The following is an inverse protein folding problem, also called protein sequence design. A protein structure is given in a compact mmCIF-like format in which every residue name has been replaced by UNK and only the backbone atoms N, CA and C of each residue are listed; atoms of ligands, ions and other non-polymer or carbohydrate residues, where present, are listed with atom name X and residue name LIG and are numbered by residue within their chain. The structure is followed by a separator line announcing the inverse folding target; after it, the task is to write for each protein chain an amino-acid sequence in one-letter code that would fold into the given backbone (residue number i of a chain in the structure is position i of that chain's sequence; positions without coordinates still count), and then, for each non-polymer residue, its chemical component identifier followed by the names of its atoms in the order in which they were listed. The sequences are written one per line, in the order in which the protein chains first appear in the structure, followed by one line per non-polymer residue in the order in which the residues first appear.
data_IF_743779024338
#
_entry.id   IF_743779024338
#
_cell.length_a   1.000
_cell.length_b   1.000
_cell.length_c   1.000
_cell.angle_alpha   90.00
_cell.angle_beta   90.00
_cell.angle_gamma   90.00
#
_symmetry.space_group_name_H-M   'P 1'
#
loop_
_entity.id
_entity.type
_entity.pdbx_description
1 polymer ?
#
# COMPACT_ATOMS: atom_id res chain seq x y z
N UNK A 1 -12.29 -4.62 6.69
CA UNK A 1 -11.43 -3.70 6.33
C UNK A 1 -10.53 -4.58 5.51
N UNK A 2 -10.35 -4.00 4.22
CA UNK A 2 -9.27 -5.03 3.25
C UNK A 2 -7.84 -4.69 3.48
N UNK A 3 -6.61 -5.74 3.14
CA UNK A 3 -5.17 -5.36 3.64
C UNK A 3 -4.39 -6.48 2.92
N UNK A 4 -3.88 -5.18 2.14
CA UNK A 4 -2.75 -6.04 1.46
C UNK A 4 -1.88 -6.91 1.77
N UNK A 5 -2.03 -8.52 1.53
CA UNK A 5 -1.24 -9.63 1.98
C UNK A 5 -0.47 -10.61 1.27
N UNK A 6 -0.87 -9.59 -0.47
CA UNK A 6 0.52 -10.20 -1.12
C UNK A 6 1.77 -9.16 -1.00
N UNK A 7 2.35 -9.88 -0.57
CA UNK A 7 4.05 -9.40 -0.32
C UNK A 7 5.18 -10.00 -0.52
N UNK A 8 6.58 -9.52 -0.98
CA UNK A 8 7.71 -10.56 -0.25
C UNK A 8 7.97 -11.88 0.54
N UNK A 9 6.99 -11.78 1.15
CA UNK A 9 7.22 -12.44 2.30
C UNK A 9 6.00 -13.35 2.90
N UNK A 10 5.07 -13.46 1.66
CA UNK A 10 3.70 -14.19 1.85
C UNK A 10 4.18 -15.62 1.55
N UNK A 11 4.81 -15.76 1.56
CA UNK A 11 5.16 -17.92 1.27
C UNK A 11 6.50 -18.10 2.35
N UNK A 12 7.13 -17.00 2.89
CA UNK A 12 8.11 -17.66 3.95
C UNK A 12 8.38 -18.65 5.15
N UNK A 13 7.64 -18.88 5.16
CA UNK A 13 6.78 -19.80 5.87
C UNK A 13 6.24 -21.40 4.90
N UNK A 14 6.41 -20.71 3.79
CA UNK A 14 5.38 -22.05 3.00
C UNK A 14 4.14 -21.62 2.80
N UNK A 15 3.50 -22.36 2.43
CA UNK A 15 1.84 -22.58 2.49
C UNK A 15 1.10 -22.64 3.40
N UNK A 16 1.69 -23.05 4.43
CA UNK A 16 0.84 -23.65 5.96
C UNK A 16 1.11 -22.23 6.69
N UNK A 17 2.21 -21.55 6.29
CA UNK A 17 2.02 -20.43 7.19
C UNK A 17 1.55 -19.18 6.74
N UNK A 18 1.24 -19.36 4.88
CA UNK A 18 0.41 -17.82 4.23
C UNK A 18 -0.88 -18.21 5.22
N UNK A 19 -1.84 -19.69 4.55
CA UNK A 19 -3.07 -20.04 5.16
C UNK A 19 -3.25 -20.10 6.29
N UNK A 20 -2.35 -19.47 7.89
CA UNK A 20 -2.70 -19.52 8.93
C UNK A 20 -2.22 -18.30 8.90
N UNK A 21 -1.48 -17.37 8.49
CA UNK A 21 -1.77 -15.65 8.35
C UNK A 21 -3.02 -15.37 7.78
N UNK A 22 -3.79 -15.82 6.89
CA UNK A 22 -4.50 -15.54 5.80
C UNK A 22 -6.27 -15.99 6.91
N UNK A 23 -5.79 -16.85 7.91
CA UNK A 23 -7.06 -17.44 8.85
C UNK A 23 -6.85 -16.63 9.67
N UNK A 24 -5.99 -15.79 10.20
CA UNK A 24 -5.49 -14.88 11.40
C UNK A 24 -6.10 -14.07 10.99
N UNK A 25 -6.00 -13.08 10.14
CA UNK A 25 -6.42 -11.86 9.08
C UNK A 25 -8.15 -11.75 9.27
N UNK A 26 -8.78 -12.90 9.18
CA UNK A 26 -9.96 -13.00 8.98
C UNK A 26 -10.42 -13.01 10.24
N UNK A 27 -9.80 -13.48 11.24
CA UNK A 27 -10.32 -14.01 12.22
C UNK A 27 -10.54 -12.42 13.29
N UNK A 28 -9.79 -11.94 12.57
CA UNK A 28 -9.37 -10.55 12.84
C UNK A 28 -10.66 -9.40 12.61
N UNK A 29 -11.52 -9.96 11.86
CA UNK A 29 -12.60 -9.45 11.13
C UNK A 29 -12.03 -8.48 9.79
N UNK A 30 -11.00 -8.91 9.25
CA UNK A 30 -9.61 -8.41 8.22
C UNK A 30 -10.00 -8.96 6.68
N UNK A 31 -10.03 -8.52 5.83
CA UNK A 31 -9.80 -9.05 4.32
C UNK A 31 -9.45 -9.36 3.94
N UNK A 32 -8.61 -10.22 3.62
CA UNK A 32 -7.15 -10.39 3.04
C UNK A 32 -7.02 -9.98 1.15
N UNK A 33 -5.99 -9.21 1.04
CA UNK A 33 -6.47 -8.91 -0.93
C UNK A 33 -4.94 -9.91 -1.45
N UNK A 34 -5.41 -10.31 -2.60
CA UNK A 34 -3.89 -10.52 -3.61
C UNK A 34 -2.85 -12.03 -2.94
N UNK A 35 -3.70 -12.45 -1.57
CA UNK A 35 -3.27 -13.85 -1.78
C UNK A 35 -4.79 -14.93 -1.17
N UNK A 36 -4.63 -16.61 -1.50
CA UNK A 36 -5.51 -17.24 -1.26
C UNK A 36 -4.97 -18.41 -0.78
N UNK A 37 -5.94 -19.09 0.14
CA UNK A 37 -6.07 -19.97 1.14
C UNK A 37 -5.99 -21.66 -0.20
N UNK A 38 -6.56 -21.23 -1.13
CA UNK A 38 -6.61 -22.41 -2.16
C UNK A 38 -7.11 -21.75 -3.47
N UNK A 39 -6.45 -22.38 -4.61
CA UNK A 39 -6.45 -22.19 -6.33
C UNK A 39 -8.37 -22.23 -6.54
N UNK A 40 -9.09 -22.86 -5.28
CA UNK A 40 -10.62 -23.38 -4.76
C UNK A 40 -11.21 -21.67 -4.79
N UNK A 41 -10.35 -21.00 -4.09
CA UNK A 41 -10.86 -20.00 -3.40
C UNK A 41 -10.08 -18.75 -4.20
N UNK A 42 -9.36 -19.02 -4.87
CA UNK A 42 -8.78 -17.84 -5.83
C UNK A 42 -9.68 -17.81 -7.06
N UNK A 43 -10.09 -19.02 -7.51
CA UNK A 43 -11.02 -19.29 -8.94
C UNK A 43 -12.26 -18.66 -8.37
N UNK A 44 -13.05 -18.94 -7.37
CA UNK A 44 -14.00 -18.24 -6.55
C UNK A 44 -14.28 -16.68 -6.93
N UNK A 45 -13.17 -16.07 -6.22
CA UNK A 45 -13.14 -14.54 -5.75
C UNK A 45 -12.26 -14.07 -7.16
N UNK A 46 -11.92 -14.46 -8.70
CA UNK A 46 -11.35 -14.34 -9.61
C UNK A 46 -9.88 -13.27 -9.14
N UNK A 47 -9.29 -13.24 -8.04
CA UNK A 47 -7.85 -12.57 -7.90
C UNK A 47 -8.36 -11.00 -7.04
N UNK A 48 -9.75 -10.90 -6.65
CA UNK A 48 -9.58 -9.44 -6.05
C UNK A 48 -10.88 -9.95 -5.14
N UNK A 49 -11.34 -8.61 -4.31
CA UNK A 49 -12.39 -8.58 -3.31
C UNK A 49 -12.83 -7.22 -3.29
N UNK A 50 -14.33 -7.26 -3.38
CA UNK A 50 -15.43 -6.16 -3.55
C UNK A 50 -16.03 -6.08 -2.10
N UNK A 51 -15.94 -4.92 -1.60
CA UNK A 51 -17.20 -3.73 -0.34
C UNK A 51 -17.41 -3.05 -0.74
N UNK A 52 -18.86 -3.24 -0.22
CA UNK A 52 -19.74 -2.00 -0.39
C UNK A 52 -19.88 -1.35 1.12
N UNK A 53 -19.28 0.00 0.94
CA UNK A 53 -19.36 0.94 2.18
C UNK A 53 -20.39 2.41 1.90
N UNK A 54 -21.38 2.26 2.27
CA UNK A 54 -22.12 3.63 2.43
C UNK A 54 -22.56 4.02 0.87
N UNK A 55 -22.96 2.93 0.29
CA UNK A 55 -23.50 2.32 -1.25
C UNK A 55 -22.83 2.58 -2.35
N UNK A 56 -21.34 2.68 -1.70
CA UNK A 56 -20.36 3.10 -3.11
C UNK A 56 -19.42 1.20 -2.97
N UNK A 57 -19.82 0.62 -4.29
CA UNK A 57 -18.99 -0.30 -4.36
C UNK A 57 -17.55 -0.41 -4.90
N UNK A 58 -16.56 -1.04 -3.78
CA UNK A 58 -15.09 -0.31 -4.19
C UNK A 58 -14.83 -1.76 -4.15
N UNK A 59 -13.93 -1.96 -5.24
CA UNK A 59 -13.16 -3.01 -5.85
C UNK A 59 -11.79 -2.88 -5.39
N UNK A 60 -11.38 -4.51 -4.79
CA UNK A 60 -9.58 -4.10 -4.29
C UNK A 60 -9.24 -4.89 -4.78
N UNK A 61 -7.99 -4.97 -5.27
CA UNK A 61 -7.16 -5.85 -5.90
C UNK A 61 -5.52 -5.62 -5.62
N UNK A 62 -4.81 -6.49 -5.40
CA UNK A 62 -3.04 -6.48 -5.06
C UNK A 62 -2.25 -7.08 -5.25
N UNK A 63 -1.29 -6.59 -5.89
CA UNK A 63 -0.34 -7.77 -6.60
C UNK A 63 1.08 -7.14 -5.98
N UNK A 64 2.06 -8.28 -5.94
CA UNK A 64 3.02 -8.35 -5.01
C UNK A 64 3.98 -8.37 -6.42
N UNK A 65 5.70 -7.89 -6.28
CA UNK A 65 6.67 -8.11 -7.08
C UNK A 65 7.41 -9.33 -7.22
N UNK A 66 7.16 -10.45 -6.30
CA UNK A 66 7.37 -11.44 -5.82
C UNK A 66 7.53 -12.21 -4.76
N UNK A 67 7.49 -13.60 -4.19
CA UNK A 67 8.00 -13.76 -2.66
C UNK A 67 8.97 -14.34 -2.56
N UNK A 68 10.17 -13.59 -2.12
CA UNK A 68 11.30 -13.30 -1.45
C UNK A 68 12.39 -14.25 -2.70
N UNK A 69 12.35 -14.05 -3.73
CA UNK A 69 13.07 -14.89 -4.71
C UNK A 69 12.79 -16.21 -5.07
N UNK A 70 11.89 -16.93 -4.02
CA UNK A 70 10.99 -17.94 -3.94
C UNK A 70 9.88 -18.24 -5.70
N UNK A 71 9.72 -19.45 -5.63
CA UNK A 71 9.24 -19.90 -6.57
C UNK A 71 7.77 -20.68 -5.68
N UNK A 72 6.39 -20.29 -6.60
CA UNK A 72 5.31 -20.52 -6.00
C UNK A 72 5.36 -21.98 -6.25
N UNK A 73 4.92 -23.19 -5.02
CA UNK A 73 4.83 -24.47 -5.38
C UNK A 73 3.74 -24.88 -6.68
N UNK A 74 4.33 -25.93 -7.10
CA UNK A 74 3.71 -25.99 -8.45
C UNK A 74 2.05 -26.51 -8.22
N UNK A 75 1.28 -26.41 -9.19
CA UNK A 75 0.19 -26.48 -9.02
C UNK A 75 -0.72 -25.43 -7.76
N UNK A 76 0.12 -24.33 -7.38
CA UNK A 76 -0.11 -23.38 -6.69
C UNK A 76 0.27 -22.18 -7.20
N UNK A 77 0.50 -21.85 -8.24
CA UNK A 77 1.08 -20.36 -8.65
C UNK A 77 0.01 -19.33 -8.75
N UNK A 78 -1.16 -19.61 -8.62
CA UNK A 78 -2.67 -18.55 -8.17
C UNK A 78 -2.53 -17.59 -7.20
N UNK A 79 -2.21 -19.01 -6.03
CA UNK A 79 -2.05 -18.14 -4.68
C UNK A 79 -2.10 -17.04 -3.98
N UNK A 80 -0.93 -16.57 -4.97
CA UNK A 80 -0.56 -14.86 -4.89
C UNK A 80 -0.43 -14.38 -6.05
N UNK A 81 -1.26 -13.33 -6.17
CA UNK A 81 -0.78 -12.43 -7.27
C UNK A 81 -0.09 -11.74 -7.34
N UNK A 82 1.18 -12.21 -8.75
CA UNK A 82 2.41 -11.79 -9.08
C UNK A 82 2.43 -10.26 -10.22
N UNK A 83 3.08 -9.77 -10.14
CA UNK A 83 3.40 -8.62 -11.11
C UNK A 83 4.16 -8.88 -11.79
N UNK A 84 5.35 -10.26 -12.06
CA UNK A 84 6.08 -10.36 -13.11
C UNK A 84 5.60 -11.60 -13.18
N UNK A 85 6.02 -12.22 -14.16
CA UNK A 85 6.54 -13.51 -15.03
C UNK A 85 7.81 -14.38 -14.61
N UNK A 86 8.93 -13.37 -14.14
CA UNK A 86 10.06 -13.61 -13.96
C UNK A 86 10.35 -13.23 -12.14
N UNK A 87 9.15 -13.62 -11.57
CA UNK A 87 9.18 -12.50 -10.16
C UNK A 87 10.03 -13.75 -8.98
N UNK A 88 10.60 -14.17 -9.31
CA UNK A 88 11.43 -15.25 -8.67
C UNK A 88 13.13 -15.03 -8.81
N UNK A 89 13.19 -14.33 -9.78
CA UNK A 89 14.57 -14.23 -10.65
C UNK A 89 14.95 -12.27 -10.69
N UNK A 90 14.46 -11.79 -11.97
CA UNK A 90 15.11 -10.60 -12.55
C UNK A 90 13.88 -9.53 -11.73
N UNK A 91 12.78 -9.85 -12.13
CA UNK A 91 11.31 -8.34 -12.24
C UNK A 91 11.17 -7.74 -13.24
N UNK A 92 12.01 -7.92 -14.48
CA UNK A 92 11.81 -7.48 -15.93
C UNK A 92 10.51 -7.84 -16.79
N UNK A 93 9.60 -8.55 -16.45
CA UNK A 93 8.61 -9.13 -17.39
C UNK A 93 7.47 -8.89 -16.79
N UNK A 94 6.88 -7.99 -16.82
CA UNK A 94 5.17 -7.59 -16.32
C UNK A 94 4.43 -8.63 -16.59
N UNK A 95 3.40 -9.55 -15.96
CA UNK A 95 3.03 -10.51 -16.10
C UNK A 95 1.49 -9.53 -16.57
N UNK A 96 1.46 -8.97 -17.58
CA UNK A 96 0.66 -8.06 -18.19
C UNK A 96 -0.76 -8.81 -18.83
N UNK A 97 -1.01 -10.17 -18.85
CA UNK A 97 -1.92 -11.32 -19.48
C UNK A 97 -2.57 -11.50 -17.74
N UNK A 98 -1.86 -11.75 -16.58
CA UNK A 98 -2.61 -11.86 -15.25
C UNK A 98 -3.38 -10.55 -15.05
N UNK A 99 -2.40 -9.48 -15.13
CA UNK A 99 -3.21 -8.50 -14.67
C UNK A 99 -3.99 -8.09 -15.21
N UNK A 100 -4.19 -8.04 -17.21
CA UNK A 100 -5.33 -7.55 -17.73
C UNK A 100 -6.93 -8.50 -17.38
N UNK A 101 -6.25 -9.93 -17.06
CA UNK A 101 -7.76 -10.95 -16.80
C UNK A 101 -8.21 -10.80 -15.83
N UNK A 102 -7.05 -10.49 -14.63
CA UNK A 102 -7.86 -9.75 -12.93
C UNK A 102 -8.21 -8.89 -13.23
N UNK A 103 -8.18 -7.49 -13.39
CA UNK A 103 -8.63 -6.15 -13.97
C UNK A 103 -10.18 -6.46 -15.01
N UNK A 104 -10.30 -7.26 -15.84
CA UNK A 104 -11.24 -7.51 -16.81
C UNK A 104 -12.28 -7.82 -16.21
N UNK A 105 -11.95 -9.24 -14.84
CA UNK A 105 -12.93 -9.72 -14.15
C UNK A 105 -13.73 -8.43 -13.31
N UNK A 106 -12.39 -7.69 -12.78
CA UNK A 106 -13.13 -6.81 -11.53
C UNK A 106 -14.09 -5.85 -12.78
N UNK A 107 -13.79 -4.88 -13.67
CA UNK A 107 -14.26 -4.28 -14.60
C UNK A 107 -16.29 -5.22 -14.63
N UNK A 108 -16.16 -6.36 -15.12
CA UNK A 108 -17.55 -7.32 -15.13
C UNK A 108 -18.49 -7.29 -14.03
N UNK A 109 -17.84 -7.06 -12.63
CA UNK A 109 -18.25 -7.05 -11.44
C UNK A 109 -18.82 -5.03 -11.78
N UNK A 110 -18.56 -4.53 -12.59
CA UNK A 110 -19.34 -2.93 -12.31
C UNK A 110 -18.98 -2.56 -10.87
N UNK A 111 -17.70 -2.41 -10.37
CA UNK A 111 -17.56 -1.42 -9.27
C UNK A 111 -17.26 -0.18 -9.39
N UNK A 112 -17.97 1.05 -8.51
CA UNK A 112 -18.03 2.39 -8.37
C UNK A 112 -16.26 2.81 -8.64
N UNK A 113 -15.77 2.24 -7.67
CA UNK A 113 -14.23 2.91 -7.85
C UNK A 113 -13.28 1.27 -7.52
N UNK A 114 -12.24 1.06 -7.97
CA UNK A 114 -10.87 0.21 -8.23
C UNK A 114 -10.17 0.55 -7.65
N UNK A 115 -9.63 0.16 -6.45
CA UNK A 115 -8.68 0.31 -6.06
C UNK A 115 -7.29 -0.84 -5.73
N UNK A 116 -6.49 -0.62 -6.28
CA UNK A 116 -4.95 -1.05 -6.48
C UNK A 116 -4.13 -0.95 -5.74
N UNK A 117 -4.19 -1.82 -4.85
CA UNK A 117 -2.77 -1.92 -3.68
C UNK A 117 -1.51 -3.07 -4.38
N UNK A 118 -0.01 -2.19 -4.44
CA UNK A 118 0.99 -2.77 -5.25
C UNK A 118 2.25 -2.95 -4.21
N UNK A 119 2.31 -4.00 -3.65
CA UNK A 119 4.00 -4.34 -3.64
C UNK A 119 4.98 -4.27 -4.29
N UNK A 120 5.51 -3.36 -4.49
CA UNK A 120 6.80 -3.11 -6.02
C UNK A 120 7.80 -2.14 -5.48
N UNK A 121 8.34 -2.00 -6.61
CA UNK A 121 9.71 -1.13 -6.57
C UNK A 121 10.86 -1.64 -6.11
N UNK A 122 12.17 -0.81 -5.57
CA UNK A 122 13.20 -1.22 -5.10
C UNK A 122 13.18 -0.72 -3.03
N UNK A 123 13.83 -1.89 -2.71
CA UNK A 123 13.68 -1.63 -1.22
C UNK A 123 14.58 -0.22 -0.80
N UNK A 124 14.24 0.98 -0.12
CA UNK A 124 14.99 1.95 0.80
C UNK A 124 15.67 2.96 -0.62
N UNK A 125 14.82 2.93 -1.83
CA UNK A 125 14.99 3.77 -3.33
C UNK A 125 13.01 4.34 -3.00
N UNK A 126 13.70 5.84 -2.73
CA UNK A 126 13.33 7.50 -2.95
C UNK A 126 12.49 7.78 -4.44
N UNK A 127 13.17 7.06 -5.47
CA UNK A 127 13.02 7.57 -7.05
C UNK A 127 12.31 6.30 -7.28
N UNK A 128 11.18 6.65 -7.78
CA UNK A 128 10.06 6.09 -8.48
C UNK A 128 10.89 5.69 -10.09
N UNK A 129 10.34 4.60 -10.34
CA UNK A 129 11.30 3.70 -11.68
C UNK A 129 10.36 3.93 -12.78
N UNK A 130 11.21 3.73 -13.91
CA UNK A 130 10.13 3.74 -14.94
C UNK A 130 9.19 2.32 -15.09
N UNK A 131 9.32 1.29 -14.69
CA UNK A 131 8.77 0.61 -14.10
C UNK A 131 7.59 0.84 -13.50
N UNK A 132 7.46 1.18 -12.76
CA UNK A 132 6.28 1.73 -11.89
C UNK A 132 5.41 2.57 -12.37
N UNK A 133 6.39 3.49 -13.02
CA UNK A 133 5.29 4.20 -14.14
C UNK A 133 4.39 3.42 -15.38
N UNK A 134 5.00 2.89 -15.95
CA UNK A 134 4.60 1.55 -16.83
C UNK A 134 3.84 0.40 -16.22
N UNK A 135 3.67 0.50 -14.76
CA UNK A 135 2.75 -0.25 -14.19
C UNK A 135 1.83 0.34 -13.99
N UNK A 136 1.80 1.56 -13.35
CA UNK A 136 0.37 2.95 -13.48
C UNK A 136 -0.16 2.79 -14.29
N UNK A 137 0.69 2.87 -15.66
CA UNK A 137 -0.23 2.94 -17.37
C UNK A 137 -1.08 1.83 -17.38
N UNK A 138 -1.00 0.56 -16.96
CA UNK A 138 -1.26 -0.48 -17.25
C UNK A 138 -2.57 -0.44 -16.66
N UNK A 139 -2.51 -0.36 -15.12
CA UNK A 139 -3.35 -0.20 -14.52
C UNK A 139 -4.40 0.58 -14.56
N UNK A 140 -4.02 1.75 -14.52
CA UNK A 140 -5.10 2.83 -15.28
C UNK A 140 -6.35 2.65 -16.16
N UNK A 141 -5.44 2.08 -16.89
CA UNK A 141 -5.73 1.93 -19.02
C UNK A 141 -6.81 0.47 -18.55
N UNK A 142 -6.65 -0.15 -17.35
CA UNK A 142 -7.32 -1.29 -17.34
C UNK A 142 -8.94 -0.91 -16.03
N UNK A 143 -9.03 0.50 -15.89
CA UNK A 143 -9.94 1.06 -14.83
C UNK A 143 -9.61 0.82 -12.91
N UNK A 144 -8.64 1.34 -13.11
CA UNK A 144 -7.84 1.51 -11.57
C UNK A 144 -7.88 3.12 -11.22
N UNK A 145 -8.48 3.40 -10.39
CA UNK A 145 -9.16 4.50 -10.19
C UNK A 145 -7.73 5.33 -9.01
N UNK A 146 -7.54 4.36 -8.05
CA UNK A 146 -6.45 4.65 -7.39
C UNK A 146 -5.32 3.08 -6.64
N UNK A 147 -4.37 3.69 -6.85
CA UNK A 147 -3.20 2.82 -6.91
C UNK A 147 -2.20 3.15 -5.63
N UNK A 148 -2.19 2.48 -4.79
CA UNK A 148 -1.36 2.58 -3.58
C UNK A 148 -0.30 1.53 -3.58
N UNK A 149 0.91 2.26 -3.13
CA UNK A 149 2.38 1.69 -3.79
C UNK A 149 2.60 0.86 -2.22
N UNK A 150 3.81 0.02 -2.11
CA UNK A 150 4.54 -0.47 -0.37
C UNK A 150 5.83 -1.19 -1.64
N UNK A 151 6.52 -1.93 0.02
CA UNK A 151 7.58 -2.07 -0.42
C UNK A 151 8.98 -0.90 0.01
N UNK A 152 9.32 -0.27 -0.91
CA UNK A 152 10.12 1.01 -0.95
C UNK A 152 10.44 1.47 0.49
N UNK A 153 9.77 1.21 1.67
CA UNK A 153 9.93 1.64 2.90
C UNK A 153 10.24 2.83 3.17
N UNK A 154 9.91 3.84 2.05
CA UNK A 154 10.16 5.34 2.01
C UNK A 154 8.91 5.78 1.32
N UNK A 155 9.07 6.83 2.04
CA UNK A 155 7.91 7.87 1.41
C UNK A 155 7.69 8.13 -0.17
N UNK A 156 7.03 8.06 -1.22
CA UNK A 156 7.25 8.08 -2.24
C UNK A 156 6.36 9.42 -2.49
N UNK A 157 6.32 10.12 -3.74
CA UNK A 157 5.41 10.94 -4.26
C UNK A 157 3.79 10.13 -4.26
N UNK A 158 3.11 11.10 -4.15
CA UNK A 158 1.50 11.35 -4.76
C UNK A 158 1.53 11.98 -5.66
N UNK A 159 0.64 11.20 -6.73
CA UNK A 159 0.28 12.33 -8.06
C UNK A 159 -1.88 12.22 -8.05
N UNK A 160 -2.39 13.38 -7.78
CA UNK A 160 -3.44 13.44 -7.96
C UNK A 160 -4.12 14.19 -9.40
N UNK A 161 -5.02 13.46 -10.24
CA UNK A 161 -5.78 14.19 -11.25
C UNK A 161 -7.27 14.98 -10.79
N UNK A 162 -7.42 15.62 -10.55
CA UNK A 162 -8.47 16.46 -10.22
C UNK A 162 -9.69 16.44 -11.27
N UNK A 163 -9.27 16.11 -12.34
CA UNK A 163 -10.20 16.12 -13.58
C UNK A 163 -10.77 14.98 -12.99
N UNK A 164 -10.18 13.31 -13.48
CA UNK A 164 -10.08 12.24 -13.18
C UNK A 164 -10.86 11.32 -12.05
N UNK A 165 -10.26 12.02 -10.96
CA UNK A 165 -9.83 11.80 -9.71
C UNK A 165 -9.21 10.60 -9.47
N UNK A 166 -8.20 10.27 -10.50
CA UNK A 166 -7.23 9.34 -10.52
C UNK A 166 -6.13 9.66 -9.30
N UNK A 167 -5.37 8.72 -8.02
CA UNK A 167 -4.34 8.54 -7.59
C UNK A 167 -3.56 7.84 -7.28
N UNK A 168 -2.34 8.12 -7.18
CA UNK A 168 -1.40 7.20 -7.58
C UNK A 168 -0.47 8.04 -6.17
N UNK A 169 -0.47 6.92 -5.34
CA UNK A 169 0.49 6.77 -3.98
C UNK A 169 1.88 5.75 -4.23
N UNK A 170 2.92 6.81 -4.49
CA UNK A 170 3.61 5.42 -4.72
C UNK A 170 4.24 4.62 -3.99
N UNK A 171 4.53 4.72 -2.59
CA UNK A 171 5.01 4.55 -1.38
C UNK A 171 4.36 4.94 -0.55
N UNK A 172 4.05 4.79 0.72
CA UNK A 172 3.40 5.62 2.04
C UNK A 172 4.87 5.19 3.17
N UNK A 173 5.59 4.64 2.92
CA UNK A 173 6.99 4.19 3.88
C UNK A 173 6.21 3.46 4.90
N UNK A 174 6.72 2.94 5.73
CA UNK A 174 6.77 1.96 7.01
C UNK A 174 5.64 2.90 8.44
N UNK A 175 4.72 2.37 8.36
CA UNK A 175 3.74 2.64 9.29
C UNK A 175 4.08 1.50 10.93
N UNK A 176 4.60 1.29 10.53
CA UNK A 176 5.45 0.56 11.85
C UNK A 176 6.89 -0.60 11.55
N UNK A 177 8.23 0.26 11.58
CA UNK A 177 8.98 -0.64 11.01
C UNK A 177 10.31 -0.44 11.99
N UNK A 178 11.28 -0.94 11.65
CA UNK A 178 12.61 -1.25 12.74
C UNK A 178 13.60 0.40 13.18
N UNK A 179 12.80 1.09 11.91
CA UNK A 179 13.93 2.40 11.99
C UNK A 179 14.99 2.06 11.85
N UNK A 180 15.65 0.62 11.68
CA UNK A 180 17.32 0.98 11.29
C UNK A 180 17.91 1.84 10.47
N UNK A 181 17.22 2.20 9.07
CA UNK A 181 17.70 2.42 8.43
C UNK A 181 17.19 4.24 8.02
N UNK A 182 18.30 4.70 7.59
CA UNK A 182 17.84 5.95 6.98
C UNK A 182 16.51 6.32 6.46
N UNK A 183 15.02 6.99 6.72
CA UNK A 183 14.09 7.19 6.23
C UNK A 183 12.84 6.50 6.61
N UNK A 184 13.15 5.78 6.91
CA UNK A 184 12.43 4.34 7.47
C UNK A 184 11.65 4.69 8.50
N UNK A 185 12.09 5.72 9.89
CA UNK A 185 11.23 6.18 10.61
C UNK A 185 9.95 6.68 10.52
N UNK A 186 9.57 7.41 9.12
CA UNK A 186 8.41 7.75 9.16
C UNK A 186 8.12 7.55 7.66
N UNK A 187 6.84 8.15 8.02
CA UNK A 187 5.47 7.94 7.13
C UNK A 187 4.69 8.52 6.91
N UNK A 188 3.07 8.42 6.34
CA UNK A 188 2.11 8.68 5.96
C UNK A 188 1.03 7.88 6.18
N UNK A 189 -0.11 8.31 6.84
CA UNK A 189 -1.58 7.92 7.06
C UNK A 189 -1.78 8.69 5.68
N UNK A 190 -2.57 7.93 4.21
CA UNK A 190 -2.93 8.92 3.36
C UNK A 190 -4.51 8.68 3.83
N UNK A 191 -5.36 10.13 3.86
CA UNK A 191 -7.09 10.21 3.55
C UNK A 191 -7.64 10.19 2.21
N UNK A 192 -8.43 9.62 1.63
CA UNK A 192 -8.98 9.75 0.53
C UNK A 192 -10.74 9.89 0.64
N UNK A 193 -10.83 11.15 0.33
CA UNK A 193 -12.48 11.22 0.03
C UNK A 193 -12.89 10.73 -1.21
N UNK A 194 -13.78 10.26 -1.07
CA UNK A 194 -14.21 8.82 -2.42
C UNK A 194 -15.80 9.58 -2.24
N UNK A 195 -16.12 10.20 -3.03
CA UNK A 195 -17.68 11.19 -3.35
C UNK A 195 -18.21 9.83 -4.83
N UNK A 196 -19.46 9.54 -4.77
CA UNK A 196 -20.59 9.13 -5.74
C UNK A 196 -21.74 10.11 -5.73
N UNK A 197 -21.47 10.90 -6.94
CA UNK A 197 -22.31 11.77 -7.67
C UNK A 197 -23.80 11.76 -7.85
N UNK A 198 -25.00 12.20 -7.14
CA UNK A 198 -26.18 10.98 -6.86
C UNK A 198 -26.81 11.19 -8.07
N UNK A 199 -26.78 12.50 -9.18
CA UNK A 199 -27.25 12.39 -10.03
C UNK A 199 -26.82 11.92 -11.28
N UNK A 200 -25.93 11.59 -11.54
CA UNK A 200 -24.57 11.18 -12.59
C UNK A 200 -24.31 9.56 -12.06
N UNK A 201 -24.21 8.95 -10.97
CA UNK A 201 -23.94 7.72 -10.45
C UNK A 201 -22.22 7.95 -10.79
N UNK A 202 -21.81 8.77 -10.90
CA UNK A 202 -20.08 8.58 -11.04
C UNK A 202 -19.23 8.96 -9.73
N UNK A 203 -18.32 7.72 -9.50
CA UNK A 203 -17.78 7.70 -8.61
C UNK A 203 -16.07 8.24 -8.84
N UNK A 204 -15.64 8.64 -7.75
CA UNK A 204 -13.90 9.39 -8.07
C UNK A 204 -13.93 9.58 -6.44
N UNK A 205 -12.22 10.07 -6.54
CA UNK A 205 -11.73 10.70 -5.80
C UNK A 205 -11.72 11.96 -5.79
N UNK A 206 -12.55 12.80 -4.59
CA UNK A 206 -12.76 13.84 -4.84
C UNK A 206 -11.45 15.48 -3.97
N UNK A 207 -11.17 14.41 -3.08
CA UNK A 207 -9.80 14.95 -2.04
C UNK A 207 -9.12 14.10 -2.09
N UNK A 208 -7.97 14.39 -1.19
CA UNK A 208 -7.01 13.95 -0.24
C UNK A 208 -6.29 14.59 0.52
N UNK A 209 -5.62 14.15 1.64
CA UNK A 209 -4.89 14.61 2.57
C UNK A 209 -3.93 13.61 3.17
N UNK A 210 -2.84 13.73 4.28
CA UNK A 210 -2.25 13.37 4.68
C UNK A 210 -1.71 13.54 6.14
N UNK A 211 -1.53 12.51 7.15
CA UNK A 211 -1.13 12.40 8.28
C UNK A 211 0.36 12.19 8.39
N UNK A 212 1.20 13.09 8.50
CA UNK A 212 2.46 12.40 8.67
C UNK A 212 2.69 12.36 10.24
N UNK A 213 3.58 10.50 9.98
CA UNK A 213 3.55 9.87 11.14
C UNK A 213 5.43 9.72 11.48
N UNK A 214 5.61 9.27 13.11
CA UNK A 214 6.87 8.71 13.20
C UNK A 214 6.90 7.63 14.25
N UNK A 215 8.01 6.69 13.92
CA UNK A 215 8.21 5.57 15.14
C UNK A 215 9.00 5.65 15.70
N UNK A 216 9.11 6.41 17.02
CA UNK A 216 9.75 6.82 18.29
C UNK A 216 10.31 5.06 18.33
N UNK A 217 11.88 5.35 18.52
CA UNK A 217 13.04 4.02 19.10
C UNK A 217 12.41 4.09 20.73
N UNK A 218 12.75 2.85 21.24
CA UNK A 218 12.69 3.03 22.69
C UNK A 218 13.86 3.95 23.37
N UNK A 219 14.83 3.84 22.94
CA UNK A 219 16.53 4.92 23.16
C UNK A 219 15.08 6.17 23.50
N UNK A 220 14.37 6.73 22.30
CA UNK A 220 14.09 8.35 22.27
C UNK A 220 13.07 8.67 23.11
N UNK A 221 12.64 7.47 23.69
CA UNK A 221 11.24 7.34 24.63
C UNK A 221 11.69 6.97 25.77
N UNK A 222 10.51 6.55 26.94
CA UNK A 222 9.81 5.81 28.01
C UNK A 222 10.14 4.24 27.80
N UNK A 223 10.86 3.63 27.02
CA UNK A 223 11.08 1.94 26.72
C UNK A 223 9.97 1.57 26.03
N UNK A 224 9.52 1.98 25.35
CA UNK A 224 8.13 1.57 24.42
C UNK A 224 8.18 2.24 22.79
N UNK A 225 8.61 0.93 21.88
CA UNK A 225 8.41 1.83 20.55
C UNK A 225 7.26 2.12 20.25
N UNK A 226 7.03 3.37 19.37
CA UNK A 226 5.51 3.67 19.37
C UNK A 226 5.26 4.48 17.92
N UNK A 227 4.19 4.45 17.58
CA UNK A 227 4.05 5.67 16.51
C UNK A 227 3.02 6.66 16.79
N UNK A 228 3.64 8.30 16.35
CA UNK A 228 3.51 9.09 16.68
C UNK A 228 2.57 9.85 15.85
N UNK A 229 2.08 10.95 15.59
CA UNK A 229 1.93 12.20 14.64
C UNK A 229 2.82 13.49 14.51
N UNK A 230 3.45 13.25 13.43
CA UNK A 230 5.09 14.26 13.56
C UNK A 230 4.53 15.27 14.15
N UNK A 231 3.32 16.62 13.78
CA UNK A 231 3.01 17.96 14.07
C UNK A 231 2.97 17.74 15.47
N UNK A 232 1.66 16.94 16.10
CA UNK A 232 1.46 16.62 17.26
C UNK A 232 2.28 16.59 18.09
N UNK A 233 3.60 15.76 17.96
CA UNK A 233 4.57 15.61 18.77
C UNK A 233 5.53 16.40 18.74
N UNK A 234 5.92 17.43 17.76
CA UNK A 234 6.81 18.06 17.59
C UNK A 234 6.33 19.54 18.60
N UNK A 235 4.71 19.86 18.65
CA UNK A 235 3.96 21.27 19.70
C UNK A 235 4.23 20.49 20.68
N UNK A 236 3.83 18.94 21.07
CA UNK A 236 4.12 18.77 22.82
C UNK A 236 5.37 18.95 22.91
N UNK A 237 6.57 18.62 22.51
CA UNK A 237 7.84 18.83 22.93
C UNK A 237 8.21 20.23 22.59
N UNK A 238 7.60 21.31 22.22
CA UNK A 238 7.70 22.52 22.02
C UNK A 238 7.19 23.44 23.23
N UNK A 239 6.00 23.22 23.78
CA UNK A 239 5.28 23.62 24.63
C UNK A 239 5.47 22.84 26.21
N UNK A 240 6.62 21.69 25.92
CA UNK A 240 7.29 21.02 27.45
C UNK A 240 6.13 20.25 27.91
N UNK A 241 5.12 19.56 27.30
CA UNK A 241 4.03 18.46 27.28
C UNK A 241 4.74 16.85 27.13
N UNK A 242 5.97 17.07 26.59
CA UNK A 242 6.78 15.64 27.05
C UNK A 242 7.85 15.22 27.33
N UNK A 243 8.50 14.94 28.55
CA UNK A 243 9.44 14.49 29.30
C UNK A 243 10.31 13.76 28.70
N UNK A 244 10.41 13.26 27.96
CA UNK A 244 11.14 12.01 27.16
C UNK A 244 11.36 11.87 25.52
N UNK A 245 11.25 12.38 25.09
CA UNK A 245 11.88 13.12 23.65
C UNK A 245 13.02 13.81 23.77
N UNK A 246 13.84 12.76 23.34
CA UNK A 246 15.24 13.29 23.16
C UNK A 246 14.98 14.53 22.00
N UNK A 247 15.85 15.46 22.23
CA UNK A 247 16.72 16.92 21.63
C UNK A 247 17.20 16.53 19.82
N UNK A 248 17.65 15.02 19.90
CA UNK A 248 17.96 14.47 18.92
C UNK A 248 16.85 13.57 18.23
N UNK A 249 15.86 13.39 18.36
CA UNK A 249 14.46 12.49 17.75
C UNK A 249 13.54 14.00 17.45
N UNK A 250 13.31 14.69 18.42
CA UNK A 250 12.88 16.33 18.25
C UNK A 250 13.47 16.71 16.77
N UNK A 251 14.82 16.62 16.27
CA UNK A 251 15.26 17.48 15.55
C UNK A 251 15.03 16.48 14.35
N UNK A 252 14.60 14.51 14.21
CA UNK A 252 14.47 13.84 13.28
C UNK A 252 13.26 14.09 12.84
N UNK A 253 12.70 14.26 13.80
CA UNK A 253 11.24 14.81 13.48
C UNK A 253 10.98 15.50 12.54
N UNK A 254 11.52 16.79 12.79
CA UNK A 254 11.15 17.53 12.42
C UNK A 254 11.75 17.51 10.42
N UNK A 255 13.49 17.36 10.45
CA UNK A 255 13.61 16.83 9.47
C UNK A 255 13.26 16.00 8.09
N UNK A 256 12.31 14.92 9.07
CA UNK A 256 11.47 14.24 8.54
C UNK A 256 10.22 14.79 8.14
N UNK A 257 9.41 16.03 8.75
CA UNK A 257 8.34 16.84 8.48
C UNK A 257 8.32 17.36 7.08
N UNK A 258 9.98 17.59 6.97
CA UNK A 258 10.25 18.82 5.45
C UNK A 258 10.76 17.48 4.47
N UNK A 259 10.83 16.45 4.50
CA UNK A 259 10.73 15.70 3.37
C UNK A 259 9.90 15.13 2.92
N UNK A 260 8.87 14.73 3.98
CA UNK A 260 7.82 14.20 3.75
C UNK A 260 6.97 15.29 2.85
N UNK A 261 7.02 16.54 3.31
CA UNK A 261 6.26 18.06 2.66
C UNK A 261 6.53 18.20 1.25
N UNK A 262 7.93 18.26 1.35
CA UNK A 262 9.31 18.23 -0.39
C UNK A 262 8.70 17.15 -1.03
N UNK A 263 8.82 16.19 -0.54
CA UNK A 263 8.18 14.59 -1.70
C UNK A 263 6.72 15.26 -2.11
N UNK A 264 5.59 15.45 -1.20
CA UNK A 264 4.67 15.64 -1.43
C UNK A 264 3.84 16.79 -2.13
N UNK A 265 4.98 17.88 -1.81
CA UNK A 265 4.42 19.60 -2.23
C UNK A 265 4.48 19.59 -3.55
N UNK A 266 4.76 18.52 -4.49
CA UNK A 266 4.78 18.42 -6.18
C UNK A 266 2.80 18.83 -6.79
N UNK A 267 2.47 19.19 -5.49
CA UNK A 267 0.85 19.29 -5.86
C UNK A 267 0.81 20.62 -6.65
N UNK A 268 0.57 20.66 -8.02
CA UNK A 268 0.19 21.97 -8.71
C UNK A 268 -1.48 21.81 -7.84
#
# INVERSE_FOLDING_TARGET
MPRLVANSCAINNGLIGMTTTLQAVRAAGIEPVGAFASEAEWKRSGGYTIMEVQGIKIAFVAFTKGVGGMGMPAGNENLVNLLYTDYSSTYRSIDKDRINKTMDRINAERPDIVIAMLHWGSEYNDVISDTQKSIVSLFQKKGADVIIGTHPHLVQEVSYDPLTGNLVAYSLGDFFGDAARGGTSYSIILDLEITKDADTGVTKVTGWDYTPIYTLKEADCDGYQRVVRIKEQIFAFDNNFVDRVTQACYDDMKYSLERITSRLSGKG
#
